data_IF_696067585354
#
_entry.id   IF_696067585354
#
_cell.length_a   1.000
_cell.length_b   1.000
_cell.length_c   1.000
_cell.angle_alpha   90.00
_cell.angle_beta   90.00
_cell.angle_gamma   90.00
#
_symmetry.space_group_name_H-M   'P 1'
#
loop_
_entity.id
_entity.type
_entity.pdbx_description
1 polymer ?
#
# COMPACT_ATOMS: atom_id res chain seq x y z
N UNK A 1 -8.11 13.00 -3.09
CA UNK A 1 -8.84 12.25 -3.44
C UNK A 1 -8.12 11.39 -3.91
N UNK A 2 -7.86 10.04 -3.78
CA UNK A 2 -6.84 9.25 -4.62
C UNK A 2 -7.39 9.13 -5.70
N UNK A 3 -6.87 8.18 -7.22
CA UNK A 3 -7.13 7.65 -7.87
C UNK A 3 -6.76 6.78 -8.92
N UNK A 4 -6.91 5.53 -9.12
CA UNK A 4 -5.61 4.73 -9.62
C UNK A 4 -4.56 5.34 -10.60
N UNK A 5 -4.77 6.47 -10.87
CA UNK A 5 -3.68 6.81 -11.50
C UNK A 5 -2.89 8.02 -10.41
N UNK A 6 -2.90 7.58 -9.23
CA UNK A 6 -2.07 7.80 -8.24
C UNK A 6 -0.74 6.96 -8.51
N UNK A 7 0.51 7.99 -7.81
CA UNK A 7 2.05 7.08 -7.61
C UNK A 7 2.07 7.75 -6.25
N UNK A 8 2.18 6.63 -5.34
CA UNK A 8 2.83 6.67 -3.82
C UNK A 8 3.67 5.91 -3.70
N UNK A 9 4.56 6.43 -2.96
CA UNK A 9 5.91 5.69 -2.65
C UNK A 9 6.30 5.67 -0.68
N UNK A 10 7.09 5.14 -0.51
CA UNK A 10 7.10 5.27 1.17
C UNK A 10 8.37 6.09 1.28
N UNK A 11 7.60 6.63 2.13
CA UNK A 11 8.94 8.26 2.81
C UNK A 11 10.11 7.62 3.62
N UNK A 12 11.15 8.36 3.55
CA UNK A 12 12.61 7.95 4.12
C UNK A 12 12.43 7.80 5.45
N UNK A 13 11.43 8.44 6.53
CA UNK A 13 11.12 8.40 7.75
C UNK A 13 10.45 7.03 8.28
N UNK A 14 9.90 6.23 6.87
CA UNK A 14 9.54 5.07 7.39
C UNK A 14 9.91 3.64 7.62
N UNK A 15 9.78 2.72 7.82
CA UNK A 15 11.05 1.50 8.01
C UNK A 15 9.71 0.25 7.61
N UNK A 16 10.16 -0.15 6.77
CA UNK A 16 9.45 -1.91 6.96
C UNK A 16 9.82 -3.16 7.27
N UNK A 17 9.03 -4.29 8.21
CA UNK A 17 9.46 -5.28 7.90
C UNK A 17 8.69 -6.45 7.94
N UNK A 18 8.96 -7.78 7.28
CA UNK A 18 7.99 -8.40 6.57
C UNK A 18 8.12 -9.53 7.86
N UNK A 19 6.91 -9.96 8.30
CA UNK A 19 7.01 -11.02 9.19
C UNK A 19 5.79 -12.10 8.86
N UNK A 20 6.80 -13.02 8.50
CA UNK A 20 5.87 -14.25 7.56
C UNK A 20 4.95 -13.50 6.05
N UNK A 21 3.80 -13.69 5.87
CA UNK A 21 3.54 -13.19 4.68
C UNK A 21 2.55 -11.42 4.97
N UNK A 22 2.91 -11.24 6.46
CA UNK A 22 2.64 -9.90 7.00
C UNK A 22 3.63 -8.90 6.91
N UNK A 23 3.51 -7.55 6.91
CA UNK A 23 4.14 -6.38 6.77
C UNK A 23 3.56 -5.57 7.79
N UNK A 24 5.11 -5.08 8.58
CA UNK A 24 4.74 -3.72 9.64
C UNK A 24 5.31 -2.60 9.39
N UNK A 25 4.94 -1.71 9.13
CA UNK A 25 5.39 -0.54 8.94
C UNK A 25 5.47 0.43 10.39
N UNK A 26 6.50 1.36 10.24
CA UNK A 26 6.80 2.47 11.50
C UNK A 26 7.36 3.70 10.78
N UNK A 27 7.25 4.79 11.49
CA UNK A 27 7.21 5.90 10.65
C UNK A 27 7.62 6.31 12.34
N UNK A 28 9.38 6.94 11.85
CA UNK A 28 10.18 7.16 12.76
C UNK A 28 9.72 8.31 13.78
N UNK A 29 9.76 9.00 12.81
CA UNK A 29 9.31 10.48 12.94
C UNK A 29 8.04 10.77 13.77
N UNK A 30 7.14 10.21 13.78
CA UNK A 30 5.69 10.15 14.18
C UNK A 30 5.45 9.26 15.65
N UNK A 31 5.95 7.74 15.27
CA UNK A 31 6.14 6.40 16.13
C UNK A 31 4.65 5.76 15.70
N UNK A 32 4.11 6.63 14.58
CA UNK A 32 3.30 5.61 14.01
C UNK A 32 3.34 4.23 13.58
N UNK A 33 2.45 3.27 14.23
CA UNK A 33 2.74 2.34 13.85
C UNK A 33 1.42 1.37 12.76
N UNK A 34 1.49 0.50 11.88
CA UNK A 34 0.86 0.19 11.27
C UNK A 34 1.34 -1.45 10.26
N UNK A 35 0.11 -2.41 10.26
CA UNK A 35 0.26 -3.52 10.31
C UNK A 35 -0.85 -4.40 8.99
N UNK A 36 0.22 -4.39 8.13
CA UNK A 36 -0.60 -4.90 6.48
C UNK A 36 -0.75 -6.29 6.92
N UNK A 37 -1.91 -6.87 6.20
CA UNK A 37 -2.48 -8.64 5.80
C UNK A 37 -1.75 -8.78 4.87
N UNK A 38 -1.57 -10.18 4.42
CA UNK A 38 -1.34 -10.65 2.94
C UNK A 38 -1.24 -9.90 2.03
N UNK A 39 -2.56 -9.50 1.87
CA UNK A 39 -3.18 -8.27 0.74
C UNK A 39 -2.39 -7.06 1.09
N UNK A 40 -2.54 -6.53 2.03
CA UNK A 40 -1.94 -5.19 1.85
C UNK A 40 0.06 -5.21 1.76
N UNK A 41 -0.06 -6.41 2.45
CA UNK A 41 1.73 -6.40 2.33
C UNK A 41 2.34 -6.60 0.80
N UNK A 42 1.50 -7.26 0.23
CA UNK A 42 1.43 -7.63 -1.71
C UNK A 42 1.36 -5.99 -2.44
N UNK A 43 0.40 -5.59 -1.82
CA UNK A 43 -0.04 -4.12 -2.34
C UNK A 43 1.48 -3.22 -2.25
N UNK A 44 2.02 -3.23 -0.93
CA UNK A 44 3.17 -2.81 -1.08
C UNK A 44 4.46 -2.78 -1.24
N UNK A 45 4.49 -4.24 -1.87
CA UNK A 45 5.48 -5.04 -2.20
C UNK A 45 5.59 -4.04 -3.62
N UNK A 46 4.48 -4.17 -4.26
CA UNK A 46 4.02 -4.09 -5.79
C UNK A 46 4.61 -2.16 -5.81
N UNK A 47 4.00 -1.75 -5.03
CA UNK A 47 3.85 -0.18 -4.73
C UNK A 47 5.53 0.09 -5.00
N UNK A 48 6.57 -0.17 -4.37
CA UNK A 48 7.68 -0.25 -4.52
C UNK A 48 8.31 -0.35 -5.88
N UNK A 49 7.64 -1.61 -6.72
CA UNK A 49 8.38 -1.91 -8.35
C UNK A 49 7.10 -0.71 -9.08
N UNK A 50 6.37 -1.02 -8.74
CA UNK A 50 4.99 -0.46 -10.20
C UNK A 50 4.82 0.93 -9.85
N UNK A 51 4.72 1.52 -8.71
CA UNK A 51 4.34 2.51 -8.51
C UNK A 51 3.04 3.45 -8.64
N UNK A 52 2.19 2.91 -9.52
CA UNK A 52 0.82 3.85 -9.95
C UNK A 52 0.07 2.41 -9.67
N UNK A 53 -1.37 2.89 -9.09
CA UNK A 53 -2.46 2.78 -8.61
C UNK A 53 -3.00 1.63 -9.09
N UNK A 54 -2.94 1.85 -10.59
CA UNK A 54 -3.45 1.30 -11.71
C UNK A 54 -2.71 -0.34 -12.06
N UNK A 55 -1.42 -0.20 -12.43
CA UNK A 55 -0.26 -1.22 -12.15
C UNK A 55 -0.50 -2.34 -11.31
N UNK A 56 -0.66 -1.91 -10.00
CA UNK A 56 -0.65 -2.67 -9.03
C UNK A 56 -1.96 -3.19 -8.86
N UNK A 57 -2.79 -2.56 -9.24
CA UNK A 57 -4.03 -3.16 -9.26
C UNK A 57 -4.31 -4.37 -10.49
N UNK A 58 -4.06 -3.99 -11.70
CA UNK A 58 -3.86 -5.06 -12.68
C UNK A 58 -3.13 -6.25 -12.58
N UNK A 59 -2.02 -6.27 -11.42
CA UNK A 59 -1.00 -7.15 -11.22
C UNK A 59 -1.69 -8.17 -9.72
N UNK A 60 -2.60 -7.27 -8.80
CA UNK A 60 -3.38 -8.26 -8.26
C UNK A 60 -4.16 -9.11 -8.54
N UNK A 61 -4.91 -8.27 -9.38
CA UNK A 61 -5.85 -9.47 -10.29
C UNK A 61 -5.50 -10.69 -10.90
N UNK A 62 -4.69 -10.97 -11.01
CA UNK A 62 -3.59 -12.00 -11.46
C UNK A 62 -3.62 -13.14 -10.80
N UNK A 63 -3.30 -12.23 -8.67
CA UNK A 63 -3.00 -13.50 -7.70
C UNK A 63 -4.07 -13.69 -7.32
N UNK A 64 -4.80 -12.52 -6.99
CA UNK A 64 -6.21 -12.74 -6.21
C UNK A 64 -7.64 -13.46 -6.80
N UNK A 65 -8.36 -14.25 -5.92
CA UNK A 65 -9.66 -13.91 -6.66
C UNK A 65 -10.80 -13.03 -6.06
N UNK A 66 -10.41 -12.17 -6.62
CA UNK A 66 -11.40 -10.69 -6.32
C UNK A 66 -11.98 -9.73 -7.71
N UNK A 67 -12.78 -8.93 -6.82
CA UNK A 67 -13.49 -8.42 -8.62
C UNK A 67 -12.71 -6.80 -8.69
N UNK A 68 -12.61 -6.20 -9.89
CA UNK A 68 -11.92 -5.56 -9.62
C UNK A 68 -12.33 -4.12 -9.21
N UNK A 69 -13.53 -4.11 -8.99
CA UNK A 69 -14.27 -3.17 -8.09
C UNK A 69 -13.70 -3.42 -6.48
N UNK A 70 -14.03 -4.51 -6.17
CA UNK A 70 -13.98 -4.77 -4.83
C UNK A 70 -12.53 -4.33 -4.54
N UNK A 71 -11.22 -4.89 -5.39
CA UNK A 71 -9.49 -4.87 -5.33
C UNK A 71 -9.67 -3.01 -5.04
N UNK A 72 -10.24 -2.38 -6.01
CA UNK A 72 -9.79 -0.95 -6.34
C UNK A 72 -10.49 -0.12 -5.00
N UNK A 73 -11.41 -0.49 -4.68
CA UNK A 73 -11.82 -0.18 -3.33
C UNK A 73 -11.32 -0.29 -2.22
N UNK A 74 -10.74 -1.29 -2.10
CA UNK A 74 -10.16 -1.56 -0.55
C UNK A 74 -9.14 -0.98 -0.64
N UNK A 75 -7.70 -1.34 -2.08
CA UNK A 75 -6.63 -0.47 -2.11
C UNK A 75 -6.77 1.35 -2.01
N UNK A 76 -7.56 1.53 -2.50
CA UNK A 76 -7.88 3.18 -2.42
C UNK A 76 -7.83 3.09 -1.04
N UNK A 77 -9.10 3.00 -0.04
CA UNK A 77 -9.11 2.96 1.44
C UNK A 77 -8.07 2.57 2.35
N UNK A 78 -7.44 1.92 2.42
CA UNK A 78 -6.09 1.68 2.70
C UNK A 78 -4.79 2.34 2.21
N UNK A 79 -4.61 3.07 0.92
CA UNK A 79 -3.47 4.00 1.06
C UNK A 79 -4.24 5.15 1.60
N UNK A 80 -5.52 6.05 1.40
CA UNK A 80 -5.93 6.83 1.81
C UNK A 80 -5.46 6.61 3.25
N UNK A 81 -5.80 5.85 4.24
CA UNK A 81 -5.15 5.66 5.73
C UNK A 81 -3.72 5.85 5.97
N UNK A 82 -3.01 5.16 4.95
CA UNK A 82 -1.53 5.30 5.03
C UNK A 82 -1.17 6.59 5.22
N UNK A 83 -1.69 7.36 3.57
CA UNK A 83 -1.57 8.96 3.78
C UNK A 83 -1.71 9.50 4.78
N UNK A 84 -2.60 9.05 5.43
CA UNK A 84 -3.03 10.25 6.49
C UNK A 84 -2.35 9.92 7.61
N UNK A 85 -1.74 8.49 7.58
CA UNK A 85 -0.83 8.19 9.06
C UNK A 85 0.95 8.54 8.64
N UNK A 86 1.12 9.22 7.68
CA UNK A 86 2.57 9.56 6.95
C UNK A 86 3.04 8.22 6.71
N UNK A 87 2.92 7.65 6.60
CA UNK A 87 3.25 6.17 6.30
C UNK A 87 3.75 5.80 4.54
N UNK A 88 2.80 6.60 3.30
CA UNK A 88 2.87 6.84 2.07
C UNK A 88 3.08 8.26 1.86
N UNK A 89 3.53 8.81 0.73
CA UNK A 89 3.44 9.85 0.49
C UNK A 89 3.32 10.25 -1.27
N UNK A 90 2.96 11.24 -1.59
CA UNK A 90 2.53 11.51 -3.35
C UNK A 90 3.89 11.44 -3.99
N UNK A 91 4.50 10.62 -5.02
CA UNK A 91 5.87 10.14 -5.32
C UNK A 91 5.65 11.79 -6.67
#
# INVERSE_FOLDING_TARGET
>A
MLTRDARLKIPEQVVTRQVGDETVLLNLESGTYFGLDPVGSRFLELLQTEGALAAIIARMLEEFEVTEAQLEADLLRLADEMLASGLLEAA
#
